data_IF_644749760293
#
_entry.id   IF_644749760293
#
_cell.length_a   1.000
_cell.length_b   1.000
_cell.length_c   1.000
_cell.angle_alpha   90.00
_cell.angle_beta   90.00
_cell.angle_gamma   90.00
#
_symmetry.space_group_name_H-M   'P 1'
#
loop_
_entity.id
_entity.type
_entity.pdbx_description
1 polymer ?
#
# COMPACT_ATOMS: atom_id res chain seq x y z
N UNK A 1 32.84 -65.48 20.41
CA UNK A 1 32.73 -64.92 19.38
C UNK A 1 31.10 -64.95 18.98
N UNK A 2 30.22 -65.24 19.71
CA UNK A 2 29.19 -64.88 19.44
C UNK A 2 27.90 -63.41 20.08
N UNK A 3 28.89 -63.16 20.63
CA UNK A 3 28.65 -61.79 21.24
C UNK A 3 28.87 -60.02 20.78
N UNK A 4 30.08 -60.47 19.80
CA UNK A 4 30.61 -59.48 18.97
C UNK A 4 29.63 -59.31 17.49
N UNK A 5 29.09 -60.22 17.32
CA UNK A 5 27.81 -60.24 16.24
C UNK A 5 26.79 -59.63 16.47
N UNK A 6 26.28 -59.87 17.67
CA UNK A 6 24.87 -59.34 18.24
C UNK A 6 25.08 -57.86 18.01
N UNK A 7 26.03 -57.03 18.76
CA UNK A 7 26.43 -55.61 18.98
C UNK A 7 26.21 -54.97 17.42
N UNK A 8 26.62 -55.33 16.74
CA UNK A 8 26.78 -54.72 15.21
C UNK A 8 25.77 -54.75 14.39
N UNK A 9 24.55 -55.91 14.42
CA UNK A 9 23.98 -55.85 14.29
C UNK A 9 22.65 -54.61 14.73
N UNK A 10 22.67 -54.68 16.37
CA UNK A 10 21.98 -53.58 17.08
C UNK A 10 22.79 -52.46 16.52
N UNK A 11 23.67 -51.67 16.18
CA UNK A 11 24.97 -50.64 16.12
C UNK A 11 23.92 -50.68 14.21
N UNK A 12 24.05 -51.51 13.06
CA UNK A 12 23.31 -51.01 12.11
C UNK A 12 21.70 -51.07 11.57
N UNK A 13 21.29 -51.32 12.90
CA UNK A 13 19.62 -51.20 13.08
C UNK A 13 19.32 -49.66 13.92
N UNK A 14 20.24 -49.22 15.16
CA UNK A 14 20.07 -48.05 15.48
C UNK A 14 20.76 -47.00 14.38
N UNK A 15 21.31 -46.98 13.58
CA UNK A 15 21.86 -46.16 12.70
C UNK A 15 20.86 -46.17 11.68
N UNK A 16 20.04 -47.40 10.91
CA UNK A 16 19.14 -47.21 9.89
C UNK A 16 17.69 -46.98 10.10
N UNK A 17 17.50 -46.05 11.34
CA UNK A 17 16.56 -45.92 12.11
C UNK A 17 16.72 -44.29 12.68
N UNK A 18 18.31 -44.12 12.85
CA UNK A 18 17.99 -42.73 12.78
C UNK A 18 18.14 -41.73 11.69
N UNK A 19 18.59 -42.55 10.26
CA UNK A 19 18.67 -42.04 8.73
C UNK A 19 17.45 -42.36 8.69
N UNK A 20 15.96 -43.01 9.38
CA UNK A 20 14.85 -43.40 8.46
C UNK A 20 14.51 -41.80 9.69
N UNK A 21 14.47 -41.72 10.61
CA UNK A 21 14.13 -40.50 11.45
C UNK A 21 14.85 -39.08 10.67
N UNK A 22 15.35 -38.90 9.69
CA UNK A 22 15.99 -37.47 9.34
C UNK A 22 15.58 -37.19 7.65
N UNK A 23 14.43 -38.09 7.23
CA UNK A 23 13.73 -37.78 5.52
C UNK A 23 12.65 -37.36 5.54
N UNK A 24 11.94 -37.01 6.57
CA UNK A 24 10.80 -36.35 6.65
C UNK A 24 10.46 -34.94 7.23
N UNK A 25 11.39 -34.27 7.53
CA UNK A 25 11.18 -32.88 7.13
C UNK A 25 10.16 -32.44 5.80
N UNK A 26 8.87 -32.64 6.37
CA UNK A 26 8.17 -32.14 5.45
C UNK A 26 8.03 -30.48 5.82
N UNK A 27 9.23 -29.82 4.62
CA UNK A 27 8.91 -28.28 4.36
C UNK A 27 7.60 -28.44 4.28
N UNK A 28 6.36 -27.90 5.52
CA UNK A 28 5.51 -27.31 5.40
C UNK A 28 6.41 -25.91 4.99
N UNK A 29 5.85 -25.39 3.46
CA UNK A 29 5.59 -24.16 3.32
C UNK A 29 4.80 -23.50 3.35
N UNK A 30 5.14 -23.08 4.76
CA UNK A 30 4.29 -21.65 4.80
C UNK A 30 3.71 -21.14 3.86
N UNK A 31 2.16 -21.53 3.46
CA UNK A 31 1.89 -20.59 2.65
C UNK A 31 1.42 -19.50 3.41
N UNK A 32 2.00 -18.82 2.37
CA UNK A 32 2.02 -16.89 2.40
C UNK A 32 0.44 -16.95 2.91
N UNK A 33 0.37 -15.65 3.62
CA UNK A 33 -0.75 -15.28 4.00
C UNK A 33 -0.99 -14.40 3.14
N UNK A 34 -2.28 -14.36 2.34
CA UNK A 34 -2.86 -13.35 0.86
C UNK A 34 -3.04 -12.21 1.28
N UNK A 35 -2.98 -11.61 3.13
CA UNK A 35 -3.80 -11.13 3.41
C UNK A 35 -2.30 -10.20 4.29
N UNK A 36 -2.93 -8.38 4.24
CA UNK A 36 -1.87 -7.35 5.37
C UNK A 36 -1.39 -8.21 6.38
N UNK A 37 -0.17 -8.59 6.66
CA UNK A 37 0.77 -9.14 7.44
C UNK A 37 1.07 -7.89 8.69
N UNK A 38 1.25 -6.79 8.45
CA UNK A 38 2.13 -5.47 9.12
C UNK A 38 1.62 -4.35 8.85
N UNK A 39 1.55 -3.55 9.30
CA UNK A 39 1.33 -1.82 9.08
C UNK A 39 2.66 -1.76 9.84
N UNK A 40 3.78 -0.69 8.92
CA UNK A 40 4.58 -0.28 9.51
C UNK A 40 4.45 1.42 9.83
N UNK A 41 3.41 2.24 9.35
CA UNK A 41 3.08 3.92 9.44
C UNK A 41 1.95 4.08 9.75
N UNK A 42 1.06 4.89 10.11
CA UNK A 42 -0.08 5.47 10.27
C UNK A 42 -0.52 6.74 10.72
N UNK A 43 -0.26 7.70 9.88
CA UNK A 43 -0.48 9.12 9.84
C UNK A 43 -1.29 9.56 9.18
N UNK A 44 -2.65 9.45 9.84
CA UNK A 44 -3.93 10.06 9.02
C UNK A 44 -3.79 11.81 8.75
N UNK A 45 -4.14 12.47 8.10
CA UNK A 45 -4.41 14.04 7.78
C UNK A 45 -5.82 14.49 9.01
N UNK A 46 -5.47 15.38 8.88
CA UNK A 46 -7.12 16.00 9.63
C UNK A 46 -8.63 15.83 8.94
N UNK A 47 -9.32 14.78 9.98
CA UNK A 47 -10.49 14.70 9.38
C UNK A 47 -11.48 14.19 10.79
N UNK A 48 -12.70 14.26 10.12
CA UNK A 48 -14.13 14.11 10.93
C UNK A 48 -13.87 12.58 11.87
N UNK A 49 -12.93 11.48 11.12
CA UNK A 49 -13.33 10.03 11.45
C UNK A 49 -11.73 9.86 12.34
N UNK A 50 -10.53 10.55 12.16
CA UNK A 50 -9.18 9.90 12.56
C UNK A 50 -9.37 9.54 13.86
N UNK A 51 -10.11 10.03 14.81
CA UNK A 51 -9.74 9.36 16.49
C UNK A 51 -11.43 8.49 16.47
N UNK A 52 -11.86 7.81 15.85
CA UNK A 52 -12.94 6.85 15.68
C UNK A 52 -12.40 5.94 15.02
N UNK A 53 -11.98 5.95 13.98
CA UNK A 53 -11.54 4.71 13.29
C UNK A 53 -10.07 4.72 12.44
N UNK A 54 -9.01 3.83 13.51
CA UNK A 54 -9.35 3.50 14.95
C UNK A 54 -9.57 4.35 15.87
N UNK A 55 -10.28 3.94 16.98
CA UNK A 55 -10.68 4.54 18.19
C UNK A 55 -9.39 5.03 18.91
N UNK A 56 -9.28 6.40 19.34
CA UNK A 56 -8.20 6.86 20.38
C UNK A 56 -8.82 6.82 21.49
N UNK A 57 -7.42 6.36 22.41
CA UNK A 57 -7.85 6.49 24.08
C UNK A 57 -7.25 7.54 24.44
N UNK A 58 -7.38 8.11 25.48
CA UNK A 58 -6.23 8.66 26.64
C UNK A 58 -5.24 7.85 27.03
N UNK A 59 -4.05 8.27 26.51
CA UNK A 59 -2.74 7.30 26.40
C UNK A 59 -2.40 6.80 25.26
N UNK A 60 -3.21 6.97 24.32
CA UNK A 60 -2.42 5.91 23.36
C UNK A 60 -1.17 6.53 22.36
N UNK A 61 -0.37 6.15 22.02
CA UNK A 61 0.90 6.58 21.54
C UNK A 61 1.19 6.16 19.92
N UNK A 62 1.52 7.05 18.99
CA UNK A 62 1.78 6.64 17.75
C UNK A 62 1.87 5.37 17.36
N UNK A 63 3.09 4.56 17.92
CA UNK A 63 2.71 3.09 18.23
C UNK A 63 1.66 2.14 18.79
N UNK A 64 1.12 3.18 19.40
CA UNK A 64 -0.28 2.72 20.24
C UNK A 64 -1.80 2.35 19.00
N UNK A 65 -1.37 3.63 17.92
CA UNK A 65 -2.36 3.64 17.17
C UNK A 65 -2.08 3.12 15.73
N UNK A 66 -0.76 3.02 15.75
CA UNK A 66 -0.18 2.06 13.95
C UNK A 66 -0.43 0.48 14.52
N UNK A 67 -0.37 -0.05 15.96
CA UNK A 67 -0.67 -1.11 15.90
C UNK A 67 -2.46 -1.29 16.21
N UNK A 68 -3.43 -0.52 16.48
CA UNK A 68 -4.68 -0.57 16.23
C UNK A 68 -4.79 -0.79 15.23
N UNK A 69 -4.49 0.44 14.45
CA UNK A 69 -4.37 0.28 12.76
C UNK A 69 -4.38 -0.95 11.47
N UNK A 70 -3.53 -1.93 12.38
CA UNK A 70 -2.80 -3.17 12.02
C UNK A 70 -3.92 -4.31 12.34
N UNK A 71 -4.14 -4.11 14.09
CA UNK A 71 -5.67 -4.99 14.28
C UNK A 71 -6.78 -4.99 13.41
N UNK A 72 -7.19 -3.37 12.80
CA UNK A 72 -8.29 -3.27 11.71
C UNK A 72 -8.13 -3.85 10.44
N UNK A 73 -6.81 -3.90 10.19
CA UNK A 73 -7.12 -4.32 8.77
C UNK A 73 -6.18 -5.15 8.35
N UNK A 74 -5.25 -6.24 9.33
CA UNK A 74 -4.67 -7.24 9.17
C UNK A 74 -5.00 -8.80 8.96
N UNK A 75 -4.54 -9.49 8.31
CA UNK A 75 -5.18 -10.94 8.16
C UNK A 75 -6.47 -11.09 7.66
N UNK A 76 -7.06 -10.45 7.29
CA UNK A 76 -8.18 -10.41 6.37
C UNK A 76 -8.88 -9.27 5.64
N UNK A 77 -10.20 -8.52 5.46
CA UNK A 77 -10.78 -7.73 5.04
C UNK A 77 -11.93 -7.32 5.41
N UNK A 78 -12.35 -8.09 6.26
CA UNK A 78 -13.79 -7.86 7.31
C UNK A 78 -13.80 -7.23 8.26
N UNK A 79 -12.11 -7.27 9.20
CA UNK A 79 -12.17 -7.14 10.68
C UNK A 79 -12.27 -5.59 11.05
N UNK A 80 -12.49 -4.49 10.46
CA UNK A 80 -12.87 -2.89 10.37
C UNK A 80 -12.44 -2.51 9.70
N UNK A 81 -12.43 -1.17 9.94
CA UNK A 81 -11.31 -0.17 8.72
C UNK A 81 -10.52 0.85 9.66
N UNK A 82 -10.07 1.94 8.91
CA UNK A 82 -8.57 2.65 9.37
C UNK A 82 -9.38 4.22 8.34
N UNK A 83 -9.91 5.32 8.88
CA UNK A 83 -9.41 6.42 8.09
C UNK A 83 -8.18 7.18 8.17
N UNK A 84 -8.19 7.49 6.79
CA UNK A 84 -6.54 8.15 6.54
C UNK A 84 -6.79 9.83 6.57
N UNK A 85 -7.97 10.27 7.22
CA UNK A 85 -8.55 11.62 6.91
C UNK A 85 -8.26 12.63 5.62
N UNK A 86 -8.05 13.83 5.50
CA UNK A 86 -8.33 14.68 4.22
C UNK A 86 -6.71 14.48 3.49
N UNK A 87 -6.28 14.88 2.53
CA UNK A 87 -5.31 14.87 1.26
C UNK A 87 -4.05 14.72 1.98
N UNK A 88 -2.91 14.03 1.78
CA UNK A 88 -1.74 13.25 2.48
C UNK A 88 -2.21 12.24 3.46
N UNK A 89 -3.14 12.17 4.22
CA UNK A 89 -3.21 11.19 5.35
C UNK A 89 -2.80 9.65 4.28
N UNK A 90 -2.05 9.03 5.39
CA UNK A 90 -1.43 8.05 4.64
C UNK A 90 -1.25 6.73 5.55
N UNK A 91 -1.73 5.75 5.23
CA UNK A 91 -0.89 4.25 6.03
C UNK A 91 -0.01 3.84 5.08
N UNK A 92 1.14 2.77 5.76
CA UNK A 92 2.03 1.90 5.44
C UNK A 92 2.09 0.74 5.82
N UNK A 93 1.96 -0.41 4.84
CA UNK A 93 1.63 -1.75 5.05
C UNK A 93 2.63 -2.57 4.25
N UNK A 94 2.25 -3.98 4.83
CA UNK A 94 3.30 -4.71 3.55
C UNK A 94 2.94 -6.28 4.01
N UNK A 95 2.72 -7.34 3.15
CA UNK A 95 2.21 -8.82 3.64
C UNK A 95 3.59 -9.43 4.03
N UNK A 96 3.51 -10.81 4.48
CA UNK A 96 4.39 -11.75 5.18
C UNK A 96 5.82 -12.44 3.55
N UNK A 97 5.13 -11.80 2.63
CA UNK A 97 6.70 -12.30 1.28
C UNK A 97 5.94 -10.88 0.83
N UNK A 98 6.49 -10.80 -0.75
CA UNK A 98 6.55 -9.38 -1.80
C UNK A 98 5.98 -10.44 -2.36
N UNK A 99 4.78 -9.45 -2.90
CA UNK A 99 3.90 -9.43 -3.81
C UNK A 99 4.86 -9.49 -5.25
N UNK A 100 4.47 -9.99 -5.98
CA UNK A 100 4.90 -10.60 -7.23
C UNK A 100 3.69 -10.17 -8.37
N UNK A 101 4.96 -8.92 -9.40
CA UNK A 101 4.23 -8.27 -10.28
C UNK A 101 4.36 -9.50 -11.75
N UNK A 102 2.89 -9.70 -11.95
CA UNK A 102 2.16 -11.02 -12.71
C UNK A 102 1.86 -9.72 -13.87
N UNK A 103 2.98 -9.98 -14.94
CA UNK A 103 2.30 -9.31 -16.52
C UNK A 103 1.20 -9.54 -16.98
N UNK A 104 0.30 -7.84 -16.89
CA UNK A 104 -1.01 -7.89 -17.18
C UNK A 104 -2.25 -8.27 -16.67
N UNK A 105 -1.78 -8.35 -15.44
CA UNK A 105 -2.90 -8.81 -14.43
C UNK A 105 -2.44 -7.79 -12.82
N UNK A 106 -4.02 -7.62 -12.27
CA UNK A 106 -3.29 -6.72 -10.83
C UNK A 106 -3.21 -7.70 -9.98
N UNK A 107 -2.05 -7.46 -9.52
CA UNK A 107 -1.44 -8.17 -8.08
C UNK A 107 -2.00 -8.30 -7.20
N UNK A 108 -2.61 -7.69 -6.72
CA UNK A 108 -2.90 -7.18 -5.07
C UNK A 108 -3.75 -6.51 -5.26
N UNK A 109 -4.96 -6.67 -4.57
CA UNK A 109 -6.30 -5.74 -3.93
C UNK A 109 -6.37 -4.60 -2.77
N UNK A 110 -6.58 -3.65 -2.63
CA UNK A 110 -6.62 -2.62 -1.63
C UNK A 110 -8.12 -2.31 -1.23
N UNK A 111 -9.23 -3.12 -0.32
CA UNK A 111 -10.50 -2.90 -0.12
C UNK A 111 -10.80 -1.42 0.90
N UNK A 112 -11.39 -0.53 0.33
CA UNK A 112 -12.44 0.34 0.51
C UNK A 112 -13.65 -0.07 1.34
N UNK A 113 -14.85 1.18 1.21
CA UNK A 113 -15.65 1.25 1.82
C UNK A 113 -16.48 2.20 0.79
N UNK A 114 -16.42 2.66 -0.29
CA UNK A 114 -17.42 2.75 -1.63
C UNK A 114 -17.93 2.14 -1.57
N UNK A 115 -19.48 2.20 -2.16
CA UNK A 115 -20.56 2.14 -2.54
C UNK A 115 -21.50 2.83 -3.02
N UNK A 116 -21.79 2.39 -4.47
CA UNK A 116 -22.73 3.30 -5.75
C UNK A 116 -23.51 4.13 -4.95
N UNK A 117 -24.49 5.24 -5.04
CA UNK A 117 -25.55 5.53 -5.11
C UNK A 117 -26.73 4.70 -4.89
N UNK A 118 -27.70 4.55 -4.39
CA UNK A 118 -28.84 4.21 -4.60
C UNK A 118 -30.18 4.51 -5.50
N UNK A 119 -29.82 5.41 -6.70
CA UNK A 119 -30.32 6.21 -6.83
C UNK A 119 -30.07 6.21 -8.82
N UNK A 120 -28.47 6.30 -8.89
CA UNK A 120 -27.87 6.54 -9.88
C UNK A 120 -26.73 6.07 -9.95
N UNK A 121 -26.56 4.57 -10.15
CA UNK A 121 -24.99 3.87 -10.26
C UNK A 121 -23.99 4.70 -11.38
N UNK A 122 -24.14 5.86 -11.53
CA UNK A 122 -23.60 6.33 -12.37
C UNK A 122 -22.46 7.16 -11.38
N UNK A 123 -22.84 7.50 -9.65
CA UNK A 123 -22.19 7.84 -8.87
C UNK A 123 -22.00 7.15 -7.86
N UNK A 124 -20.96 7.40 -6.90
CA UNK A 124 -20.67 6.39 -5.85
C UNK A 124 -20.02 7.62 -4.34
N UNK A 125 -19.96 7.18 -3.53
CA UNK A 125 -19.36 7.46 -1.64
C UNK A 125 -17.95 7.72 -2.46
N UNK A 126 -17.48 8.64 -3.48
CA UNK A 126 -16.16 8.23 -4.20
C UNK A 126 -15.41 8.97 -3.61
N UNK A 127 -13.99 8.48 -2.30
CA UNK A 127 -12.95 9.07 -1.84
C UNK A 127 -11.58 8.92 -1.84
N UNK A 128 -10.94 8.89 -3.24
CA UNK A 128 -10.07 8.48 -3.75
C UNK A 128 -8.54 8.44 -3.04
N UNK A 129 -8.22 7.40 -3.19
CA UNK A 129 -6.48 7.15 -2.42
C UNK A 129 -5.41 6.78 -3.60
N UNK A 130 -4.84 7.62 -3.29
CA UNK A 130 -3.53 6.70 -4.24
C UNK A 130 -2.81 6.08 -3.88
N UNK A 131 -2.17 5.32 -4.45
CA UNK A 131 -1.79 3.43 -4.14
C UNK A 131 -0.29 3.93 -4.49
N UNK A 132 0.85 4.03 -3.89
CA UNK A 132 2.45 3.93 -4.01
C UNK A 132 3.06 2.43 -3.14
N UNK A 133 4.22 2.17 -4.53
CA UNK A 133 4.65 0.59 -4.24
C UNK A 133 6.01 0.96 -4.08
N UNK A 134 7.04 0.35 -2.74
CA UNK A 134 8.39 0.31 -2.98
C UNK A 134 8.57 -1.27 -2.49
N UNK A 135 9.88 -0.92 -2.76
CA UNK A 135 11.34 -2.28 -2.66
C UNK A 135 11.68 -2.15 -2.05
N UNK A 136 11.88 -3.24 -0.67
CA UNK A 136 13.36 -3.40 0.18
C UNK A 136 14.53 -3.35 -0.40
N UNK A 137 15.25 -2.52 -1.20
CA UNK A 137 16.30 -2.18 -1.58
C UNK A 137 17.45 -2.97 -0.99
N UNK A 138 17.73 -2.23 0.44
CA UNK A 138 18.45 -2.11 1.10
C UNK A 138 18.18 -3.19 2.29
N UNK A 139 17.42 -4.29 2.56
CA UNK A 139 17.57 -5.44 2.85
C UNK A 139 17.30 -5.12 4.45
N UNK A 140 16.94 -4.02 4.87
CA UNK A 140 16.50 -4.12 6.58
C UNK A 140 15.40 -4.21 7.10
N UNK A 141 13.80 -4.68 5.95
CA UNK A 141 12.47 -4.58 6.18
C UNK A 141 11.94 -3.41 6.86
N UNK A 142 12.51 -2.60 5.73
CA UNK A 142 12.15 -1.11 6.37
C UNK A 142 11.40 -0.34 5.19
N UNK A 143 10.31 0.34 5.55
CA UNK A 143 10.13 0.76 4.39
C UNK A 143 10.55 2.26 3.94
N UNK A 144 11.53 2.21 4.14
CA UNK A 144 12.85 3.63 3.43
C UNK A 144 13.38 4.08 2.59
N UNK A 145 13.07 3.01 1.41
CA UNK A 145 13.52 3.16 0.04
C UNK A 145 12.71 3.93 -0.85
N UNK A 146 12.94 3.69 -1.99
CA UNK A 146 12.29 4.93 -2.96
C UNK A 146 10.54 4.22 -3.16
N UNK A 147 10.09 5.26 -3.33
CA UNK A 147 8.53 4.96 -3.42
C UNK A 147 8.14 5.61 -5.37
N UNK A 148 7.23 4.25 -5.85
CA UNK A 148 6.65 4.84 -6.60
C UNK A 148 5.24 4.62 -6.70
N UNK A 149 5.06 5.74 -7.65
CA UNK A 149 3.40 5.44 -7.89
C UNK A 149 2.57 5.03 -8.44
N UNK A 150 1.22 3.96 -8.16
CA UNK A 150 0.78 3.46 -9.50
C UNK A 150 0.19 4.65 -10.23
N UNK A 151 0.39 4.85 -11.19
CA UNK A 151 -0.38 5.69 -12.35
C UNK A 151 -2.02 5.06 -12.69
N UNK A 152 -3.06 6.02 -11.65
CA UNK A 152 -4.63 5.11 -12.43
C UNK A 152 -4.49 6.05 -13.62
N UNK A 153 -6.25 5.72 -13.72
CA UNK A 153 -6.80 6.16 -14.85
C UNK A 153 -7.00 8.12 -14.95
N UNK A 154 -6.66 8.83 -13.87
CA UNK A 154 -6.13 10.40 -13.71
C UNK A 154 -4.98 10.55 -14.26
N UNK A 155 -3.89 9.96 -13.65
CA UNK A 155 -2.96 10.40 -13.99
C UNK A 155 -2.23 11.49 -14.41
N UNK A 156 -2.59 11.57 -15.82
CA UNK A 156 -2.44 12.31 -16.83
C UNK A 156 -3.83 13.29 -17.59
N UNK A 157 -4.36 13.45 -16.58
CA UNK A 157 -5.86 14.30 -16.34
C UNK A 157 -5.02 15.76 -15.96
N UNK A 158 -5.78 16.80 -16.92
CA UNK A 158 -5.60 18.02 -16.92
C UNK A 158 -5.52 19.12 -15.69
N UNK A 159 -6.85 18.34 -14.85
CA UNK A 159 -6.31 18.72 -13.39
C UNK A 159 -5.78 17.90 -11.92
N UNK A 160 -5.22 17.17 -12.74
CA UNK A 160 -4.28 16.22 -11.37
C UNK A 160 -3.29 17.26 -11.48
N UNK A 161 -2.87 17.28 -10.24
CA UNK A 161 -1.36 17.95 -9.30
C UNK A 161 -0.32 17.24 -9.16
N UNK A 162 0.68 17.04 -9.63
CA UNK A 162 1.77 16.76 -8.82
C UNK A 162 2.81 17.22 -8.02
N UNK A 163 2.96 16.78 -7.39
CA UNK A 163 3.73 17.66 -6.16
C UNK A 163 2.95 18.46 -5.63
N UNK A 164 1.92 18.73 -5.23
CA UNK A 164 0.74 19.08 -4.46
C UNK A 164 1.10 18.73 -2.85
N UNK A 165 1.18 19.93 -2.32
CA UNK A 165 1.88 20.01 -0.56
C UNK A 165 0.93 21.01 -0.08
N UNK A 166 0.56 20.32 0.71
CA UNK A 166 -0.56 20.80 1.75
C UNK A 166 -0.19 20.85 3.46
N UNK A 167 0.06 22.23 3.84
CA UNK A 167 0.33 22.33 5.49
C UNK A 167 -1.28 22.33 6.34
N UNK A 168 -1.39 21.16 7.07
CA UNK A 168 -2.39 21.69 8.03
C UNK A 168 -1.73 22.10 9.67
N UNK A 169 -2.72 23.24 10.19
CA UNK A 169 -2.11 23.52 10.95
C UNK A 169 -3.26 23.57 12.92
N UNK A 170 -2.64 23.04 13.35
CA UNK A 170 -3.64 22.43 14.85
C UNK A 170 -4.18 23.51 15.18
N UNK A 171 -5.70 22.76 15.28
CA UNK A 171 -6.84 23.84 16.09
C UNK A 171 -6.55 24.53 17.67
N UNK A 172 -7.02 25.72 17.61
CA UNK A 172 -7.32 26.37 18.46
C UNK A 172 -8.13 25.68 19.81
N UNK A 173 -7.88 24.89 20.38
CA UNK A 173 -9.60 23.96 21.56
C UNK A 173 -10.50 24.68 22.17
N UNK A 174 -9.95 26.54 21.73
CA UNK A 174 -11.50 27.08 22.53
C UNK A 174 -12.51 26.92 20.90
N UNK A 175 -11.84 27.31 19.40
CA UNK A 175 -12.17 27.25 17.81
C UNK A 175 -13.64 26.10 18.10
N UNK A 176 -12.37 24.84 18.06
CA UNK A 176 -13.10 23.51 17.98
C UNK A 176 -14.81 23.70 18.67
N UNK A 177 -15.29 24.62 18.93
CA UNK A 177 -16.22 24.44 19.82
C UNK A 177 -17.31 25.35 19.27
N UNK A 178 -16.79 26.79 18.60
CA UNK A 178 -17.61 27.61 18.40
C UNK A 178 -18.17 27.52 16.74
N UNK A 179 -19.79 27.59 17.22
CA UNK A 179 -20.56 27.95 16.45
C UNK A 179 -20.09 29.01 15.27
N UNK A 180 -20.15 28.70 13.77
CA UNK A 180 -19.83 29.64 12.83
C UNK A 180 -21.48 30.84 12.26
N UNK A 181 -21.81 31.55 12.67
CA UNK A 181 -23.10 32.14 12.34
C UNK A 181 -23.00 32.24 10.79
N UNK A 182 -21.96 32.66 10.49
CA UNK A 182 -22.34 32.74 8.67
C UNK A 182 -22.36 31.16 7.78
N UNK A 183 -22.40 30.12 8.76
CA UNK A 183 -22.05 28.63 7.82
C UNK A 183 -23.49 28.57 6.83
N UNK A 184 -23.26 28.58 5.69
CA UNK A 184 -23.69 28.47 4.58
C UNK A 184 -25.08 27.36 4.80
N UNK A 185 -24.81 26.23 5.51
CA UNK A 185 -25.43 25.18 5.54
C UNK A 185 -25.72 24.95 6.96
N UNK A 186 -26.19 24.83 7.88
CA UNK A 186 -26.91 24.14 9.14
C UNK A 186 -26.33 22.87 9.69
N UNK A 187 -25.52 22.22 8.95
CA UNK A 187 -24.53 20.71 9.20
C UNK A 187 -23.40 21.32 9.54
N UNK A 188 -23.31 22.38 9.08
CA UNK A 188 -21.76 22.98 9.30
C UNK A 188 -21.51 23.97 10.40
N UNK A 189 -21.04 23.64 11.64
CA UNK A 189 -20.57 24.32 12.85
C UNK A 189 -19.74 24.93 13.08
N UNK A 190 -18.73 24.86 12.27
CA UNK A 190 -17.56 25.76 11.96
C UNK A 190 -16.67 25.65 10.74
N UNK A 191 -16.95 27.21 10.08
CA UNK A 191 -16.43 26.79 8.74
C UNK A 191 -14.56 26.80 8.88
N UNK A 192 -14.46 27.93 9.84
CA UNK A 192 -12.54 27.92 9.86
C UNK A 192 -11.79 27.08 10.90
N UNK A 193 -12.06 25.66 10.68
CA UNK A 193 -11.68 24.62 11.95
C UNK A 193 -10.90 24.32 11.86
N UNK A 194 -9.95 23.69 11.39
CA UNK A 194 -8.61 23.73 10.95
C UNK A 194 -8.21 24.10 9.85
N UNK A 195 -7.23 24.87 9.76
CA UNK A 195 -6.55 25.95 8.73
C UNK A 195 -5.35 25.19 8.05
N UNK A 196 -5.27 24.56 6.72
CA UNK A 196 -4.49 24.66 6.02
C UNK A 196 -3.93 25.42 4.53
N UNK A 197 -2.34 25.43 4.68
CA UNK A 197 -2.02 26.17 3.19
C UNK A 197 -1.19 25.17 2.13
N UNK A 198 -1.29 25.63 1.02
CA UNK A 198 -1.14 24.78 0.00
C UNK A 198 0.38 25.47 -0.98
N UNK A 199 0.65 24.88 -1.58
CA UNK A 199 1.65 25.50 -3.05
C UNK A 199 1.01 26.00 -3.89
N UNK A 200 -0.30 25.62 -3.66
CA UNK A 200 -1.07 26.30 -5.11
C UNK A 200 -1.51 27.36 -5.59
N UNK A 201 -1.01 27.46 -6.42
CA UNK A 201 -1.84 29.30 -6.47
C UNK A 201 -3.14 29.65 -6.88
N UNK A 202 -4.06 28.48 -7.27
CA UNK A 202 -5.44 28.55 -7.10
C UNK A 202 -6.27 28.15 -5.85
N UNK A 203 -5.50 27.50 -5.16
CA UNK A 203 -5.89 27.06 -3.58
C UNK A 203 -4.97 27.38 -2.84
N UNK A 204 -4.50 28.78 -2.36
CA UNK A 204 -3.30 28.59 -1.90
C UNK A 204 -3.69 28.90 -0.04
N UNK A 205 -4.60 29.04 0.64
CA UNK A 205 -5.36 28.27 1.83
C UNK A 205 -6.46 28.01 2.18
N UNK A 206 -6.97 27.28 2.96
CA UNK A 206 -8.57 27.23 3.38
C UNK A 206 -8.79 26.89 4.97
N UNK A 207 -9.88 25.58 5.35
CA UNK A 207 -9.78 25.06 5.76
C UNK A 207 -10.72 23.85 6.05
N UNK A 208 -10.04 22.75 6.72
CA UNK A 208 -11.26 21.31 7.14
C UNK A 208 -12.00 22.17 7.83
N UNK A 209 -13.80 21.88 7.50
CA UNK A 209 -15.21 22.43 8.39
C UNK A 209 -15.15 21.69 9.71
N UNK A 210 -16.15 21.98 10.09
CA UNK A 210 -16.80 20.73 11.50
C UNK A 210 -18.26 20.69 11.26
N UNK A 211 -18.40 19.35 11.21
CA UNK A 211 -20.25 19.70 10.84
C UNK A 211 -20.57 19.25 12.45
N UNK A 212 -22.29 19.40 12.30
CA UNK A 212 -22.50 18.97 13.79
C UNK A 212 -22.93 17.14 14.07
N UNK A 213 -22.32 16.72 12.95
CA UNK A 213 -22.10 15.33 13.07
C UNK A 213 -21.35 14.32 13.95
N UNK A 214 -20.02 15.24 13.42
CA UNK A 214 -18.65 14.55 13.99
C UNK A 214 -18.37 15.91 15.52
N UNK A 215 -19.14 15.75 16.58
CA UNK A 215 -18.79 16.84 17.60
C UNK A 215 -17.70 16.77 18.88
N UNK A 216 -17.89 15.07 18.92
CA UNK A 216 -17.27 14.58 20.13
C UNK A 216 -15.65 14.46 19.91
N UNK A 217 -14.96 14.22 19.24
CA UNK A 217 -13.92 14.18 18.84
C UNK A 217 -13.27 15.56 18.16
N UNK A 218 -12.25 16.03 18.60
CA UNK A 218 -11.37 16.74 17.83
C UNK A 218 -11.03 15.97 16.61
N UNK A 219 -10.88 16.68 14.98
CA UNK A 219 -9.78 16.50 13.59
C UNK A 219 -9.31 15.96 13.58
N UNK A 220 -8.12 17.23 14.66
CA UNK A 220 -6.91 16.71 14.93
C UNK A 220 -6.59 15.55 15.40
N UNK A 221 -5.77 14.52 14.54
CA UNK A 221 -5.24 13.10 15.61
C UNK A 221 -4.53 13.31 16.80
N UNK A 222 -5.24 12.82 17.49
CA UNK A 222 -5.16 13.12 19.27
C UNK A 222 -3.74 12.85 19.87
N UNK A 223 -3.37 11.70 19.20
CA UNK A 223 -2.18 11.22 19.47
C UNK A 223 -0.71 11.96 18.90
N UNK A 224 -1.18 12.88 17.35
CA UNK A 224 0.01 14.19 17.35
C UNK A 224 0.19 15.05 18.13
N UNK A 225 0.80 15.33 18.59
CA UNK A 225 1.72 16.44 19.08
C UNK A 225 2.02 17.60 18.44
N UNK A 226 2.30 17.30 17.14
CA UNK A 226 3.01 18.56 16.31
C UNK A 226 1.62 19.27 16.18
N UNK A 227 2.33 20.92 15.80
CA UNK A 227 1.20 21.98 15.82
C UNK A 227 1.02 22.49 14.32
N UNK A 228 1.72 21.49 13.15
CA UNK A 228 1.57 20.94 12.06
C UNK A 228 1.93 20.08 11.72
N UNK A 229 1.13 19.58 10.49
CA UNK A 229 1.25 18.52 9.63
C UNK A 229 1.61 18.91 8.55
N UNK A 230 2.75 18.67 7.34
CA UNK A 230 2.90 18.84 6.04
C UNK A 230 2.61 17.48 5.25
N UNK A 231 2.00 17.10 4.08
CA UNK A 231 1.32 16.11 3.46
C UNK A 231 2.24 16.48 2.05
N UNK A 232 2.61 15.90 1.03
CA UNK A 232 2.98 16.04 -0.04
C UNK A 232 2.50 14.72 -1.10
N UNK A 233 2.33 15.18 -2.48
CA UNK A 233 1.97 13.58 -3.33
C UNK A 233 1.26 14.09 -4.72
N UNK A 234 0.63 13.25 -4.99
CA UNK A 234 -0.25 13.68 -6.53
C UNK A 234 -1.62 13.90 -6.14
N UNK A 235 -2.08 15.63 -6.38
CA UNK A 235 -3.65 15.80 -6.21
C UNK A 235 -4.53 15.11 -7.36
N UNK A 236 -5.34 14.53 -7.16
CA UNK A 236 -6.58 14.47 -7.61
C UNK A 236 -7.46 15.26 -7.77
N UNK A 237 -8.15 15.75 -9.05
CA UNK A 237 -9.46 16.62 -9.08
C UNK A 237 -10.84 16.07 -8.08
N UNK A 238 -11.41 16.95 -7.52
CA UNK A 238 -12.45 16.65 -7.26
C UNK A 238 -13.77 16.21 -7.79
N UNK A 239 -14.61 15.36 -7.92
CA UNK A 239 -15.66 14.68 -8.59
C UNK A 239 -16.84 14.90 -8.37
N UNK A 240 -16.92 15.82 -6.86
CA UNK A 240 -18.07 15.36 -6.12
C UNK A 240 -19.12 17.05 -6.49
N UNK A 241 -20.46 16.18 -6.50
CA UNK A 241 -21.81 17.16 -7.36
C UNK A 241 -22.51 17.14 -6.47
N UNK A 242 -23.32 18.11 -6.61
CA UNK A 242 -24.71 18.22 -5.78
C UNK A 242 -25.97 18.10 -7.05
N UNK A 243 -26.45 16.96 -6.67
CA UNK A 243 -27.35 16.11 -7.98
C UNK A 243 -28.76 16.60 -7.57
N UNK A 244 -28.80 17.25 -6.23
CA UNK A 244 -30.50 17.39 -5.91
C UNK A 244 -30.97 18.86 -6.63
N UNK A 245 -32.25 18.43 -7.04
CA UNK A 245 -33.14 19.45 -7.88
C UNK A 245 -32.85 20.80 -6.88
N UNK A 246 -33.70 20.24 -5.22
CA UNK A 246 -34.06 21.12 -4.36
C UNK A 246 -33.02 20.79 -3.05
N UNK A 247 -32.78 21.25 -2.20
CA UNK A 247 -31.79 20.56 -1.12
C UNK A 247 -30.60 20.41 -1.72
N UNK A 248 -29.85 19.41 -0.48
CA UNK A 248 -28.59 18.99 -0.66
C UNK A 248 -28.20 17.70 -0.54
N UNK A 249 -27.63 16.70 -1.68
CA UNK A 249 -27.54 15.57 -2.27
C UNK A 249 -26.29 15.72 -3.06
N UNK A 250 -25.03 15.36 -2.15
CA UNK A 250 -24.07 15.10 -2.53
C UNK A 250 -23.39 13.91 -3.19
N UNK A 251 -23.22 13.88 -4.41
CA UNK A 251 -22.75 12.30 -4.64
C UNK A 251 -21.03 12.71 -5.45
N UNK A 252 -20.44 11.60 -5.90
CA UNK A 252 -19.28 11.79 -6.31
C UNK A 252 -19.24 10.64 -7.98
N UNK A 253 -18.48 11.38 -9.02
CA UNK A 253 -18.49 10.55 -9.67
C UNK A 253 -17.22 9.64 -9.71
N UNK A 254 -17.07 7.95 -9.54
CA UNK A 254 -16.08 7.62 -9.43
C UNK A 254 -15.45 7.65 -11.09
N UNK A 255 -13.98 7.24 -10.49
CA UNK A 255 -12.91 7.23 -11.41
C UNK A 255 -13.15 5.45 -12.09
N UNK A 256 -12.33 5.78 -13.24
CA UNK A 256 -11.82 4.34 -14.08
C UNK A 256 -11.69 2.95 -13.49
N UNK A 257 -10.31 3.36 -12.98
CA UNK A 257 -9.34 2.38 -12.20
C UNK A 257 -8.40 3.36 -11.74
N UNK A 258 -7.62 1.97 -10.73
CA UNK A 258 -6.30 2.86 -10.43
C UNK A 258 -6.44 3.68 -8.77
N UNK A 259 -7.68 3.78 -7.99
CA UNK A 259 -8.08 4.52 -6.82
C UNK A 259 -8.39 3.52 -5.77
N UNK A 260 -7.78 3.32 -4.60
CA UNK A 260 -8.43 3.10 -3.95
C UNK A 260 -9.49 3.57 -2.93
N UNK A 261 -10.72 3.18 -2.46
CA UNK A 261 -11.92 3.37 -2.21
C UNK A 261 -12.59 4.48 -3.08
N UNK A 262 -12.43 4.59 -4.42
CA UNK A 262 -13.18 5.30 -5.59
C UNK A 262 -14.45 4.41 -5.94
N UNK A 263 -13.94 3.33 -6.35
CA UNK A 263 -14.90 2.41 -7.25
C UNK A 263 -15.69 1.53 -5.71
N UNK A 264 -17.02 1.02 -5.66
CA UNK A 264 -17.74 0.01 -4.91
C UNK A 264 -16.60 -1.45 -4.91
N UNK A 265 -15.59 -2.12 -4.11
CA UNK A 265 -15.06 -3.44 -4.03
C UNK A 265 -14.91 -4.25 -4.59
N UNK A 266 -16.70 -4.68 -5.20
CA UNK A 266 -17.02 -5.40 -6.22
C UNK A 266 -16.70 -4.99 -7.81
N UNK A 267 -16.78 -3.55 -7.74
CA UNK A 267 -16.33 -3.15 -8.94
C UNK A 267 -14.69 -2.95 -9.48
N UNK A 268 -13.82 -2.60 -8.29
CA UNK A 268 -12.80 -2.44 -8.18
C UNK A 268 -11.88 -3.80 -9.04
N UNK A 269 -10.91 -3.37 -9.60
CA UNK A 269 -10.49 -4.87 -10.43
C UNK A 269 -8.84 -5.04 -9.40
N UNK A 270 -8.19 -4.54 -8.46
CA UNK A 270 -7.09 -4.31 -7.89
C UNK A 270 -6.42 -3.31 -9.17
N UNK A 271 -5.17 -3.86 -8.17
CA UNK A 271 -3.54 -2.42 -8.84
C UNK A 271 -2.52 -3.71 -9.47
N UNK A 272 -2.03 -3.35 -10.63
CA UNK A 272 -1.37 -3.98 -11.04
C UNK A 272 0.05 -3.07 -10.98
N UNK A 273 1.16 -3.63 -10.62
CA UNK A 273 2.76 -2.91 -10.10
C UNK A 273 3.36 -2.69 -11.60
N UNK A 274 2.75 -3.06 -12.61
CA UNK A 274 3.12 -2.59 -14.02
C UNK A 274 2.23 -0.98 -14.37
N UNK A 275 2.01 -0.51 -13.40
CA UNK A 275 1.44 1.17 -13.66
C UNK A 275 2.35 1.63 -12.93
N UNK A 276 3.63 1.17 -12.46
CA UNK A 276 4.49 2.07 -11.35
C UNK A 276 5.18 3.30 -11.80
N UNK A 277 5.32 4.03 -11.79
CA UNK A 277 6.31 5.42 -12.48
C UNK A 277 7.11 6.32 -11.14
N UNK A 278 8.31 6.44 -11.77
CA UNK A 278 8.84 7.31 -10.87
C UNK A 278 8.44 8.50 -10.46
N UNK A 279 9.33 9.33 -9.93
CA UNK A 279 8.72 10.65 -9.41
C UNK A 279 8.79 12.04 -10.85
N UNK A 280 9.42 11.45 -11.85
CA UNK A 280 9.46 12.46 -13.13
C UNK A 280 8.29 11.89 -14.32
N UNK A 281 7.35 10.02 -13.85
CA UNK A 281 6.64 10.39 -14.35
C UNK A 281 6.92 8.89 -15.93
N UNK A 282 8.41 8.45 -15.38
CA UNK A 282 9.16 7.68 -16.17
C UNK A 282 8.34 6.17 -15.78
N UNK A 283 7.89 5.46 -16.42
CA UNK A 283 7.76 3.81 -15.79
C UNK A 283 8.59 2.82 -15.77
N UNK A 284 8.02 2.79 -14.61
CA UNK A 284 9.03 1.78 -14.08
C UNK A 284 8.83 0.05 -13.65
N UNK A 285 9.76 -1.01 -14.31
CA UNK A 285 9.82 -2.06 -14.06
C UNK A 285 10.05 -2.60 -13.02
N UNK A 286 9.39 -3.28 -11.84
CA UNK A 286 9.41 -3.46 -10.75
C UNK A 286 8.49 -5.03 -10.73
N UNK A 287 9.47 -6.23 -10.40
CA UNK A 287 9.26 -7.44 -10.60
C UNK A 287 8.36 -7.71 -9.46
N UNK A 288 8.53 -7.23 -8.43
CA UNK A 288 7.49 -7.53 -6.80
C UNK A 288 7.77 -6.27 -5.91
N UNK A 289 7.11 -6.10 -5.05
CA UNK A 289 7.11 -4.91 -4.00
C UNK A 289 7.08 -5.27 -2.53
N UNK A 290 7.53 -5.03 -1.70
CA UNK A 290 7.47 -5.48 -0.09
C UNK A 290 6.51 -4.15 0.02
N UNK A 291 6.35 -2.99 0.29
CA UNK A 291 6.08 -2.32 0.92
C UNK A 291 4.40 -1.56 0.10
N UNK A 292 3.44 -0.86 0.38
CA UNK A 292 2.48 -0.62 0.28
C UNK A 292 2.19 0.82 0.77
N UNK A 293 2.15 2.11 0.48
CA UNK A 293 1.70 3.25 1.15
C UNK A 293 -0.06 3.68 -0.03
N UNK A 294 -1.05 3.67 1.48
CA UNK A 294 -2.05 4.26 0.48
C UNK A 294 -2.10 5.65 1.44
N UNK A 295 -2.76 7.05 0.62
CA UNK A 295 -3.03 8.32 0.97
C UNK A 295 -4.27 8.73 0.35
N UNK A 296 -4.97 9.54 1.34
CA UNK A 296 -6.02 10.30 0.57
C UNK A 296 -5.99 11.01 -0.48
N UNK A 297 -6.55 11.18 -1.56
CA UNK A 297 -5.85 11.71 -2.80
C UNK A 297 -6.72 13.11 -3.23
N UNK A 298 -7.83 13.55 -2.49
CA UNK A 298 -7.87 15.02 -2.80
C UNK A 298 -8.19 16.10 -2.04
N UNK A 299 -8.09 16.87 -1.48
CA UNK A 299 -8.32 18.00 -0.94
C UNK A 299 -9.95 18.59 -0.90
N UNK A 300 -10.66 18.10 -0.33
CA UNK A 300 -12.10 18.49 -0.92
C UNK A 300 -13.24 18.19 -0.15
N UNK A 301 -14.42 18.37 0.25
CA UNK A 301 -15.48 18.31 0.92
C UNK A 301 -16.49 17.54 0.18
N UNK A 302 -17.33 16.52 0.62
CA UNK A 302 -19.00 16.42 -0.04
C UNK A 302 -19.54 17.01 0.72
N UNK A 303 -20.07 18.79 0.65
CA UNK A 303 -20.45 19.46 1.42
C UNK A 303 -20.81 19.46 2.69
N UNK A 304 -22.12 19.14 3.30
CA UNK A 304 -22.52 18.97 4.73
C UNK A 304 -21.37 17.50 5.26
N UNK A 305 -21.70 16.89 4.36
CA UNK A 305 -21.50 15.99 4.99
C UNK A 305 -19.63 15.38 5.17
N UNK A 306 -18.58 15.87 5.08
CA UNK A 306 -17.58 16.51 5.69
C UNK A 306 -16.61 16.37 4.68
N UNK A 307 -15.34 16.59 5.16
CA UNK A 307 -14.14 16.36 4.19
C UNK A 307 -14.06 14.48 3.30
N UNK A 308 -13.49 14.97 2.59
CA UNK A 308 -13.40 13.60 1.69
C UNK A 308 -12.17 12.68 2.48
N UNK A 309 -12.12 11.66 2.87
CA UNK A 309 -11.19 10.93 3.20
C UNK A 309 -11.72 9.76 2.79
N UNK A 310 -10.17 8.65 2.79
CA UNK A 310 -9.62 7.83 1.78
C UNK A 310 -10.43 6.39 3.33
N UNK A 311 -10.62 5.75 3.24
CA UNK A 311 -11.18 4.51 4.14
C UNK A 311 -10.41 3.12 3.78
N UNK A 312 -9.78 2.63 4.49
CA UNK A 312 -9.12 1.24 4.40
C UNK A 312 -9.70 -0.15 5.07
N UNK A 313 -10.14 -0.87 4.65
CA UNK A 313 -10.41 -2.21 5.47
C UNK A 313 -9.55 -3.38 4.91
N UNK A 314 -8.49 -2.99 4.54
CA UNK A 314 -7.55 -4.37 4.31
C UNK A 314 -7.24 -4.28 2.85
N UNK A 315 -6.02 -5.52 2.59
CA UNK A 315 -5.86 -5.88 1.68
C UNK A 315 -5.25 -7.29 1.03
N UNK A 316 -5.49 -7.68 -0.08
CA UNK A 316 -4.67 -9.34 -0.28
C UNK A 316 -4.05 -9.46 -1.43
N UNK A 317 -3.22 -9.65 -2.02
CA UNK A 317 -2.39 -10.26 -2.92
C UNK A 317 -2.96 -10.98 -3.08
N UNK A 318 -3.47 -10.96 -4.64
CA UNK A 318 -4.13 -11.92 -5.59
C UNK A 318 -3.29 -12.54 -6.23
N UNK A 319 -1.75 -13.08 -6.09
CA UNK A 319 -1.07 -13.97 -6.60
C UNK A 319 -0.39 -14.65 -5.30
N UNK A 320 -0.57 -14.97 -4.79
CA UNK A 320 0.23 -15.66 -3.29
C UNK A 320 1.23 -16.92 -3.38
N UNK A 321 1.03 -17.64 -4.61
CA UNK A 321 1.56 -18.54 -4.78
C UNK A 321 2.56 -18.02 -5.86
N UNK A 322 2.99 -16.81 -6.42
CA UNK A 322 3.05 -16.53 -7.58
C UNK A 322 4.67 -16.49 -7.13
N UNK A 323 5.21 -17.28 -8.15
CA UNK A 323 7.00 -16.52 -8.21
C UNK A 323 7.45 -16.26 -9.15
N UNK A 324 8.46 -15.20 -9.23
CA UNK A 324 9.22 -14.45 -10.21
C UNK A 324 10.00 -15.64 -10.59
N UNK A 325 9.61 -16.35 -11.97
CA UNK A 325 10.11 -17.86 -12.31
C UNK A 325 10.63 -17.40 -13.69
N UNK A 326 10.69 -16.67 -14.48
CA UNK A 326 10.98 -16.07 -15.51
C UNK A 326 10.39 -15.51 -15.98
N UNK A 327 11.26 -14.28 -16.56
CA UNK A 327 11.67 -12.77 -17.00
C UNK A 327 11.64 -13.24 -18.82
N UNK A 328 10.84 -13.81 -19.71
CA UNK A 328 10.80 -13.33 -21.16
C UNK A 328 11.66 -11.81 -21.97
N UNK A 329 12.52 -12.04 -22.10
CA UNK A 329 13.33 -10.95 -22.89
C UNK A 329 12.88 -10.68 -24.32
N UNK A 330 12.43 -10.31 -25.21
CA UNK A 330 12.59 -9.67 -26.57
C UNK A 330 14.10 -9.99 -27.22
N UNK A 331 14.41 -11.68 -27.93
CA UNK A 331 15.50 -12.03 -28.00
C UNK A 331 16.28 -13.60 -27.80
N UNK A 332 14.74 -14.09 -27.21
CA UNK A 332 15.51 -15.03 -26.48
C UNK A 332 16.12 -15.76 -25.73
N UNK A 333 17.01 -14.71 -24.69
CA UNK A 333 17.52 -14.98 -23.89
C UNK A 333 16.37 -14.57 -22.53
N UNK A 334 16.46 -16.01 -21.57
CA UNK A 334 15.72 -16.09 -20.48
C UNK A 334 15.94 -16.82 -19.54
N UNK A 335 15.45 -15.49 -18.35
CA UNK A 335 16.02 -15.28 -16.68
C UNK A 335 15.01 -15.86 -15.95
N UNK A 336 15.33 -16.85 -14.86
CA UNK A 336 14.26 -17.16 -13.84
C UNK A 336 14.84 -17.03 -12.90
N UNK A 337 14.45 -16.32 -11.60
CA UNK A 337 14.75 -16.70 -10.15
C UNK A 337 14.07 -18.26 -9.97
N UNK A 338 14.75 -19.18 -9.44
CA UNK A 338 14.51 -20.20 -8.51
C UNK A 338 14.26 -20.60 -7.00
N UNK A 339 14.13 -21.52 -6.49
CA UNK A 339 14.37 -21.84 -4.70
C UNK A 339 15.95 -21.90 -4.88
N UNK A 340 16.75 -21.17 -4.11
CA UNK A 340 17.98 -21.46 -4.26
C UNK A 340 19.00 -21.26 -5.21
N UNK A 341 18.21 -20.70 -6.08
CA UNK A 341 19.54 -20.11 -7.52
C UNK A 341 18.73 -19.21 -8.60
N UNK A 342 19.88 -18.78 -9.46
CA UNK A 342 19.04 -17.78 -10.86
C UNK A 342 19.04 -18.69 -11.77
N UNK A 343 18.69 -19.48 -12.98
CA UNK A 343 18.56 -19.74 -14.31
C UNK A 343 18.86 -18.63 -15.22
N UNK A 344 19.75 -18.92 -16.36
CA UNK A 344 20.05 -18.20 -17.29
C UNK A 344 19.79 -18.94 -18.61
N UNK A 345 18.88 -18.37 -19.68
CA UNK A 345 19.42 -19.02 -20.86
C UNK A 345 19.31 -18.23 -22.25
N UNK A 346 20.36 -18.70 -23.30
CA UNK A 346 20.31 -17.76 -24.27
C UNK A 346 21.42 -16.48 -24.30
N UNK A 347 22.14 -16.10 -22.71
CA UNK A 347 22.83 -15.23 -22.47
C UNK A 347 24.68 -16.01 -23.00
N UNK A 348 25.21 -15.11 -23.69
CA UNK A 348 26.59 -15.52 -23.53
C UNK A 348 27.57 -15.10 -22.30
N UNK A 349 27.06 -14.11 -21.51
CA UNK A 349 27.81 -13.69 -20.19
C UNK A 349 26.67 -13.29 -19.70
N UNK A 350 26.83 -13.36 -18.46
CA UNK A 350 25.93 -13.37 -16.94
C UNK A 350 26.49 -13.04 -15.98
N UNK A 351 26.32 -11.72 -15.18
CA UNK A 351 26.87 -11.62 -13.98
C UNK A 351 25.43 -11.09 -12.96
N UNK A 352 25.11 -11.56 -12.12
CA UNK A 352 24.22 -11.74 -10.82
C UNK A 352 25.06 -10.30 -9.79
N UNK A 353 24.30 -9.56 -9.27
CA UNK A 353 24.20 -8.53 -8.47
C UNK A 353 23.52 -8.62 -7.01
N UNK A 354 23.75 -8.67 -6.27
CA UNK A 354 23.08 -8.35 -4.59
C UNK A 354 22.43 -6.91 -5.33
N UNK A 355 20.96 -6.32 -4.54
CA UNK A 355 20.43 -4.80 -4.87
C UNK A 355 21.67 -3.90 -4.22
N UNK A 356 22.54 -4.31 -3.26
CA UNK A 356 23.40 -3.15 -2.81
C UNK A 356 24.74 -2.93 -3.89
N UNK A 357 25.10 -3.85 -5.17
CA UNK A 357 25.40 -3.61 -6.57
C UNK A 357 26.69 -4.78 -6.04
N UNK A 358 26.78 -5.39 -5.09
CA UNK A 358 28.24 -6.04 -4.85
C UNK A 358 27.85 -7.51 -5.97
N UNK A 359 29.01 -8.10 -6.21
CA UNK A 359 28.53 -8.86 -7.65
C UNK A 359 28.77 -10.40 -6.82
N UNK A 360 27.89 -10.96 -6.99
CA UNK A 360 26.85 -12.67 -5.83
C UNK A 360 27.48 -13.88 -6.92
N UNK A 361 27.28 -13.42 -8.22
CA UNK A 361 27.96 -14.57 -8.91
C UNK A 361 28.00 -14.48 -10.76
N UNK A 362 28.97 -15.16 -11.20
CA UNK A 362 29.12 -14.52 -12.75
C UNK A 362 29.29 -16.28 -13.35
N UNK A 363 28.87 -16.68 -15.10
CA UNK A 363 29.25 -17.56 -15.56
C UNK A 363 29.03 -17.62 -17.30
N UNK A 364 29.61 -18.27 -18.01
CA UNK A 364 28.92 -17.72 -19.76
C UNK A 364 28.48 -18.97 -19.73
N UNK A 365 27.09 -18.48 -20.88
CA UNK A 365 26.49 -19.09 -21.88
C UNK A 365 25.39 -19.58 -20.97
N UNK A 366 24.50 -20.73 -21.69
CA UNK A 366 23.36 -21.06 -20.31
C UNK A 366 24.05 -21.64 -19.11
N UNK A 367 23.29 -21.17 -17.75
CA UNK A 367 23.99 -21.72 -16.80
C UNK A 367 22.75 -21.26 -15.14
N UNK A 368 23.46 -21.70 -13.92
CA UNK A 368 22.98 -21.30 -12.97
C UNK A 368 23.34 -20.98 -11.79
N UNK A 369 23.48 -20.37 -10.80
CA UNK A 369 24.24 -19.67 -9.69
C UNK A 369 23.04 -19.86 -8.82
N UNK A 370 23.76 -21.36 -7.35
CA UNK A 370 23.52 -20.80 -6.40
C UNK A 370 23.41 -20.03 -5.65
N UNK A 371 22.24 -19.35 -4.92
CA UNK A 371 22.15 -17.99 -4.37
C UNK A 371 21.31 -18.42 -3.21
N UNK A 372 21.80 -17.45 -1.85
CA UNK A 372 20.70 -17.30 -0.68
C UNK A 372 19.40 -16.83 -1.11
N UNK A 373 17.93 -16.98 -0.85
CA UNK A 373 16.61 -16.12 -0.78
C UNK A 373 16.97 -14.90 -0.70
N UNK A 374 16.64 -14.01 -1.78
CA UNK A 374 17.33 -12.60 -1.78
C UNK A 374 16.64 -11.93 -3.40
N UNK A 375 16.39 -10.71 -3.35
CA UNK A 375 16.37 -10.00 -4.75
C UNK A 375 17.83 -9.75 -5.35
N UNK A 376 17.42 -10.13 -6.37
CA UNK A 376 19.18 -9.78 -7.50
C UNK A 376 19.16 -9.22 -8.34
N UNK A 377 19.98 -8.58 -9.06
CA UNK A 377 19.92 -7.92 -10.53
C UNK A 377 20.59 -8.98 -11.19
N UNK A 378 20.44 -9.37 -12.33
CA UNK A 378 20.85 -10.58 -13.12
C UNK A 378 21.17 -9.65 -14.75
N UNK A 379 22.02 -9.19 -14.96
CA UNK A 379 22.91 -8.65 -16.42
C UNK A 379 23.53 -9.74 -17.17
N UNK A 380 22.48 -10.21 -18.55
CA UNK A 380 22.70 -11.08 -19.31
C UNK A 380 23.04 -10.70 -20.78
N UNK A 381 24.49 -10.62 -20.91
CA UNK A 381 24.64 -9.40 -22.17
C UNK A 381 24.66 -8.16 -22.05
N UNK A 382 23.69 -7.66 -22.84
CA UNK A 382 22.86 -6.21 -22.26
C UNK A 382 21.59 -6.22 -21.83
N UNK A 383 21.00 -7.16 -21.06
CA UNK A 383 19.99 -7.49 -20.95
C UNK A 383 19.87 -7.27 -18.92
N UNK A 384 19.17 -6.92 -18.40
CA UNK A 384 19.13 -6.22 -17.08
C UNK A 384 17.95 -7.21 -16.72
N UNK A 385 17.53 -7.78 -15.74
CA UNK A 385 16.50 -8.38 -14.81
C UNK A 385 16.84 -8.33 -13.60
N UNK A 386 15.36 -8.09 -12.55
CA UNK A 386 15.91 -8.28 -11.26
C UNK A 386 14.91 -9.77 -11.27
N UNK A 387 15.20 -10.38 -10.13
CA UNK A 387 14.58 -12.05 -9.94
C UNK A 387 14.76 -12.12 -9.13
N UNK A 388 13.89 -12.76 -8.22
CA UNK A 388 13.74 -13.37 -6.94
C UNK A 388 14.30 -14.69 -6.79
N UNK A 389 15.22 -14.86 -5.58
CA UNK A 389 15.70 -16.43 -5.19
C UNK A 389 14.81 -16.47 -4.41
N UNK A 390 14.18 -17.68 -3.59
CA UNK A 390 13.80 -18.37 -2.79
C UNK A 390 14.43 -18.95 -1.67
#
# INVERSE_FOLDING_TARGET
MKTMKQNNKNMKLQAMIMAAALTTAVSVQAQNGKYISKVYDFRPAPGQFVNEIPEWEEGDTEAGMIAKAEEQISGGTDNGMISLGGFGGYVVFGFDHRVVNVSGQSDFMVYGNAVYDLVDANYASSEPGIVMVSVDANGNGLPDDEWFELAGSDYNAANTYHGYQITYEKPDPGRATAADPDADDSAIIAKTYIKWTTNSEAEPEGYVKRNSFHTTNSYWPAWISDEKMTFEGTRLECLTVNIAATGLRYVATPRAWGYVDDLPNSANKGYDIGWAVDADGNAVNLPAIDFVKVYTAVNHEHGWIGEISTEICGAEDLHPTASVTEIESDGGIKIAGCEGMVKVQGAREVSVYTLGGALAARFEGDGEAALTPALYVVRADSRVAMVQVR
#
